data_IF_107231885755
#
_entry.id   IF_107231885755
#
_cell.length_a   1.000
_cell.length_b   1.000
_cell.length_c   1.000
_cell.angle_alpha   90.00
_cell.angle_beta   90.00
_cell.angle_gamma   90.00
#
_symmetry.space_group_name_H-M   'P 1'
#
loop_
_entity.id
_entity.type
_entity.pdbx_description
1 polymer ?
#
# COMPACT_ATOMS: atom_id res chain seq x y z
N UNK A 1 34.09 8.48 -12.32
CA UNK A 1 33.07 9.06 -11.21
C UNK A 1 31.72 8.91 -10.75
N UNK A 2 31.09 8.26 -10.70
CA UNK A 2 29.29 8.49 -11.32
C UNK A 2 28.80 9.54 -10.27
N UNK A 3 28.79 10.78 -10.23
CA UNK A 3 27.70 11.46 -9.71
C UNK A 3 26.61 10.92 -9.60
N UNK A 4 26.14 10.52 -8.52
CA UNK A 4 24.85 10.30 -8.12
C UNK A 4 23.75 11.28 -7.88
N UNK A 5 22.97 11.41 -8.83
CA UNK A 5 21.40 12.50 -8.60
C UNK A 5 20.91 12.48 -7.06
N UNK A 6 20.54 13.58 -6.86
CA UNK A 6 20.03 13.29 -5.59
C UNK A 6 18.47 13.27 -5.88
N UNK A 7 18.29 11.96 -6.04
CA UNK A 7 16.62 11.79 -5.87
C UNK A 7 15.92 11.32 -4.38
N UNK A 8 14.84 12.18 -4.12
CA UNK A 8 13.65 12.57 -3.40
C UNK A 8 14.33 12.19 -2.20
N UNK A 9 15.48 12.86 -1.28
CA UNK A 9 15.45 12.60 0.21
C UNK A 9 13.94 13.15 0.57
N UNK A 10 13.22 12.11 1.89
CA UNK A 10 12.32 12.77 2.75
C UNK A 10 12.40 14.07 3.17
N UNK A 11 11.03 15.23 2.80
CA UNK A 11 11.50 16.62 2.34
C UNK A 11 11.51 16.96 4.41
N UNK A 12 11.18 16.00 5.17
CA UNK A 12 11.30 16.25 6.53
C UNK A 12 11.81 14.84 7.36
N UNK A 13 12.24 15.12 8.64
CA UNK A 13 12.50 13.95 9.43
C UNK A 13 11.43 13.07 9.82
N UNK A 14 10.45 13.42 9.98
CA UNK A 14 9.10 13.21 10.12
C UNK A 14 8.98 11.81 8.98
N UNK A 15 8.83 12.24 8.26
CA UNK A 15 8.68 11.19 7.13
C UNK A 15 10.08 10.15 6.87
N UNK A 16 11.19 10.90 7.00
CA UNK A 16 12.16 9.97 7.10
C UNK A 16 12.17 8.53 8.27
N UNK A 17 12.00 9.44 9.69
CA UNK A 17 11.65 8.43 10.91
C UNK A 17 10.58 7.46 10.62
N UNK A 18 9.51 7.74 9.66
CA UNK A 18 8.18 6.94 9.67
C UNK A 18 8.29 5.39 8.54
N UNK A 19 9.65 5.35 8.04
CA UNK A 19 9.77 4.26 7.67
C UNK A 19 10.69 3.19 9.16
N UNK A 20 11.19 3.92 10.46
CA UNK A 20 12.02 3.23 10.97
C UNK A 20 11.28 2.82 11.97
N UNK A 21 11.49 1.48 13.02
CA UNK A 21 10.81 1.26 14.29
C UNK A 21 11.40 2.14 15.07
N UNK A 22 10.96 2.01 16.20
CA UNK A 22 10.97 2.64 17.97
C UNK A 22 12.34 2.04 17.93
N UNK A 23 12.45 0.57 18.07
CA UNK A 23 14.02 -0.11 18.15
C UNK A 23 14.53 0.33 17.38
N UNK A 24 14.87 0.99 16.21
CA UNK A 24 15.91 0.94 15.08
C UNK A 24 16.09 2.41 14.98
N UNK A 25 15.71 3.36 15.61
CA UNK A 25 15.39 4.47 16.30
C UNK A 25 16.36 4.61 16.67
N UNK A 26 15.81 4.34 17.93
CA UNK A 26 17.35 3.53 19.71
C UNK A 26 18.36 3.24 19.21
N UNK A 27 18.57 2.15 18.64
CA UNK A 27 19.87 1.83 18.29
C UNK A 27 20.70 2.37 17.08
N UNK A 28 20.09 3.36 16.19
CA UNK A 28 20.37 4.43 15.53
C UNK A 28 21.15 5.50 16.33
N UNK A 29 20.53 6.27 17.12
CA UNK A 29 20.53 7.56 17.67
C UNK A 29 21.62 6.75 18.93
N UNK A 30 21.48 5.26 19.72
CA UNK A 30 22.86 4.54 20.46
C UNK A 30 23.86 5.15 19.60
N UNK A 31 23.71 4.49 18.11
CA UNK A 31 25.47 4.14 17.26
C UNK A 31 25.94 5.33 16.72
N UNK A 32 24.68 6.68 16.53
CA UNK A 32 25.46 7.63 16.21
C UNK A 32 26.31 8.29 17.45
N UNK A 33 25.39 8.14 18.74
CA UNK A 33 25.85 9.32 20.15
C UNK A 33 27.66 8.52 20.24
N UNK A 34 27.44 7.36 19.39
CA UNK A 34 28.87 6.24 19.96
C UNK A 34 30.01 6.95 18.95
N UNK A 35 29.64 7.01 17.86
CA UNK A 35 30.52 7.25 16.46
C UNK A 35 30.49 8.54 16.33
N UNK A 36 29.59 9.46 16.33
CA UNK A 36 29.76 11.13 15.97
C UNK A 36 29.09 11.89 17.01
N UNK A 37 30.30 11.74 18.47
CA UNK A 37 30.18 13.15 19.29
C UNK A 37 30.17 14.45 18.99
N UNK A 38 30.55 14.54 17.85
CA UNK A 38 30.98 16.70 17.97
C UNK A 38 29.73 16.33 17.22
N UNK A 39 29.29 16.20 16.04
CA UNK A 39 27.91 16.56 14.73
C UNK A 39 26.28 16.33 15.42
N UNK A 40 26.15 16.20 16.68
CA UNK A 40 24.62 16.22 16.66
C UNK A 40 23.74 17.38 16.50
N UNK A 41 22.74 17.01 15.78
CA UNK A 41 21.77 15.89 15.31
C UNK A 41 22.58 15.43 13.39
N UNK A 42 23.10 14.47 13.61
CA UNK A 42 23.26 14.29 12.05
C UNK A 42 22.51 14.04 11.75
N UNK A 43 22.97 14.25 9.90
CA UNK A 43 22.06 14.88 9.24
C UNK A 43 20.88 13.52 8.50
N UNK A 44 19.66 13.64 8.16
CA UNK A 44 18.96 12.97 7.99
C UNK A 44 19.15 11.58 7.29
N UNK A 45 19.89 11.81 6.05
CA UNK A 45 20.29 11.02 5.12
C UNK A 45 21.13 9.80 6.13
N UNK A 46 22.19 10.31 6.74
CA UNK A 46 23.24 9.75 7.22
C UNK A 46 22.24 8.29 8.19
N UNK A 47 21.43 9.43 9.42
CA UNK A 47 20.78 8.60 10.06
C UNK A 47 20.08 7.70 9.60
N UNK A 48 19.20 7.78 8.72
CA UNK A 48 18.60 6.73 7.74
C UNK A 48 19.07 5.91 7.46
N UNK A 49 20.35 5.85 6.71
CA UNK A 49 21.79 5.45 6.30
C UNK A 49 22.27 4.29 7.36
N UNK A 50 22.17 4.83 8.44
CA UNK A 50 22.80 3.90 9.52
C UNK A 50 21.61 3.28 10.32
N UNK A 51 20.46 3.71 9.99
CA UNK A 51 19.09 2.70 10.38
C UNK A 51 19.00 1.54 9.66
N UNK A 52 19.44 1.81 8.52
CA UNK A 52 18.97 0.93 7.33
C UNK A 52 19.93 -0.15 7.20
N UNK A 53 21.46 -0.24 8.03
CA UNK A 53 22.26 -0.65 8.19
C UNK A 53 22.06 -1.86 9.60
N UNK A 54 20.79 -1.21 10.56
CA UNK A 54 20.20 -2.42 11.62
C UNK A 54 19.71 -3.07 11.03
N UNK A 55 19.26 -3.55 9.69
CA UNK A 55 19.13 -4.63 9.42
C UNK A 55 17.14 -4.07 8.88
N UNK A 56 16.56 -4.47 7.78
CA UNK A 56 15.10 -5.19 7.78
C UNK A 56 14.40 -6.22 7.91
N UNK A 57 13.56 -6.33 8.97
CA UNK A 57 13.47 -7.98 9.91
C UNK A 57 12.42 -8.40 9.07
N UNK A 58 13.05 -9.37 8.30
CA UNK A 58 12.45 -10.46 6.86
C UNK A 58 11.52 -11.55 8.12
N UNK A 59 12.16 -11.92 9.09
CA UNK A 59 11.53 -13.51 9.57
C UNK A 59 10.51 -12.77 10.89
N UNK A 60 10.84 -11.64 10.89
CA UNK A 60 9.66 -11.12 12.13
C UNK A 60 8.36 -10.44 11.05
N UNK A 61 8.78 -9.89 10.05
CA UNK A 61 7.89 -9.06 9.15
C UNK A 61 6.53 -10.51 8.31
N UNK A 62 7.53 -11.55 8.12
CA UNK A 62 6.74 -12.66 7.50
C UNK A 62 6.09 -13.06 8.64
N UNK A 63 6.53 -14.09 9.63
CA UNK A 63 5.50 -14.19 11.31
C UNK A 63 4.49 -13.69 11.59
N UNK A 64 4.53 -12.21 11.27
CA UNK A 64 3.31 -11.19 11.97
C UNK A 64 2.32 -11.42 10.48
N UNK A 65 2.70 -11.44 9.39
CA UNK A 65 1.76 -11.55 8.40
C UNK A 65 1.24 -12.67 7.97
N UNK A 66 1.97 -13.79 8.84
CA UNK A 66 1.39 -15.38 8.92
C UNK A 66 0.34 -15.69 9.90
N UNK A 67 0.82 -14.65 10.66
CA UNK A 67 0.34 -14.98 12.40
C UNK A 67 -1.18 -13.98 11.87
N UNK A 68 -1.33 -13.20 10.82
CA UNK A 68 -2.52 -12.41 11.09
C UNK A 68 -2.51 -10.67 11.90
N UNK A 69 -1.29 -10.59 12.29
CA UNK A 69 -0.72 -9.36 13.47
C UNK A 69 -1.10 -8.36 12.84
N UNK A 70 -1.33 -7.02 13.06
CA UNK A 70 -0.87 -6.01 12.60
C UNK A 70 0.42 -5.38 12.33
N UNK A 71 0.48 -4.47 11.32
CA UNK A 71 1.91 -4.26 11.06
C UNK A 71 2.36 -3.11 11.39
N UNK A 72 3.48 -3.05 11.74
CA UNK A 72 3.95 -1.94 13.42
C UNK A 72 4.58 -0.79 12.55
N UNK A 73 4.70 -0.74 10.95
CA UNK A 73 5.17 0.53 10.45
C UNK A 73 4.66 0.84 9.06
N UNK A 74 5.07 1.69 8.51
CA UNK A 74 4.55 2.20 7.26
C UNK A 74 4.64 1.03 5.95
N UNK A 75 6.14 0.55 6.37
CA UNK A 75 6.64 -0.64 5.52
C UNK A 75 6.07 -1.86 5.44
N UNK A 76 5.92 -1.87 6.51
CA UNK A 76 4.73 -3.66 6.57
C UNK A 76 3.82 -3.63 6.37
N UNK A 77 2.98 -1.93 6.22
CA UNK A 77 1.41 -1.99 5.53
C UNK A 77 1.67 -2.35 3.64
N UNK A 78 2.50 -1.79 3.37
CA UNK A 78 2.65 -1.85 2.41
C UNK A 78 3.43 -3.24 1.87
N UNK A 79 4.01 -3.62 2.12
CA UNK A 79 4.12 -5.16 2.13
C UNK A 79 3.62 -5.92 2.50
N UNK A 80 2.68 -5.52 3.65
CA UNK A 80 1.21 -6.48 3.45
C UNK A 80 0.07 -6.23 2.54
N UNK A 81 0.03 -5.12 2.15
CA UNK A 81 -1.08 -4.49 1.41
C UNK A 81 -0.88 -5.89 -0.22
N UNK A 82 0.72 -5.69 -0.21
CA UNK A 82 1.15 -6.08 -1.70
C UNK A 82 1.16 -7.41 -1.71
N UNK A 83 1.55 -7.91 -0.93
CA UNK A 83 1.47 -9.76 -0.11
C UNK A 83 -0.17 -10.28 -0.06
N UNK A 84 -1.35 -9.33 0.07
CA UNK A 84 -2.44 -10.00 0.27
C UNK A 84 -2.89 -9.60 -1.19
N UNK A 85 -2.47 -8.82 -1.94
CA UNK A 85 -2.68 -8.93 -3.41
C UNK A 85 -1.99 -10.09 -4.01
N UNK A 86 -0.97 -10.41 -3.67
CA UNK A 86 -0.29 -11.45 -4.46
C UNK A 86 -0.62 -13.13 -3.64
N UNK A 87 -1.90 -13.06 -3.04
CA UNK A 87 -2.16 -14.07 -2.60
C UNK A 87 -1.66 -14.53 -1.99
N UNK A 88 -0.83 -14.35 -1.35
CA UNK A 88 0.72 -15.42 -0.21
C UNK A 88 0.08 -16.47 0.57
N UNK A 89 -0.61 -16.05 1.60
CA UNK A 89 -1.47 -17.30 2.60
C UNK A 89 -1.88 -18.03 1.59
N UNK A 90 -2.41 -18.22 0.20
CA UNK A 90 -3.27 -19.27 -0.23
C UNK A 90 -2.32 -20.45 -0.79
N UNK A 91 -1.11 -20.07 -0.98
CA UNK A 91 0.10 -20.59 -1.38
C UNK A 91 0.26 -22.09 -0.78
N UNK A 92 1.49 -22.72 -1.60
CA UNK A 92 1.99 -24.43 -0.47
C UNK A 92 3.03 -23.58 0.07
N UNK A 93 3.18 -24.06 1.42
CA UNK A 93 4.31 -24.25 2.48
C UNK A 93 5.53 -24.45 1.88
N UNK A 94 6.21 -22.95 1.91
CA UNK A 94 7.56 -22.48 1.07
C UNK A 94 7.21 -21.96 -0.20
N UNK A 95 6.44 -22.33 -0.76
CA UNK A 95 6.56 -21.15 -2.03
C UNK A 95 5.11 -19.68 -1.29
N UNK A 96 5.10 -19.47 -0.28
CA UNK A 96 4.52 -18.31 0.30
C UNK A 96 5.42 -17.97 0.75
N UNK A 97 6.95 -18.33 1.44
CA UNK A 97 7.48 -17.63 1.95
C UNK A 97 8.71 -17.38 1.05
N UNK A 98 9.09 -18.04 -0.34
CA UNK A 98 9.41 -17.07 -1.47
C UNK A 98 9.06 -16.35 -2.06
N UNK A 99 7.76 -16.15 -1.91
CA UNK A 99 6.72 -15.07 -2.54
C UNK A 99 6.60 -13.87 -1.82
N UNK A 100 6.46 -14.38 -0.60
CA UNK A 100 6.87 -12.65 0.23
C UNK A 100 8.17 -12.09 0.46
N UNK A 101 9.12 -13.16 0.47
CA UNK A 101 10.48 -12.80 -0.13
C UNK A 101 10.96 -12.05 -1.11
N UNK A 102 9.90 -12.08 -2.32
CA UNK A 102 10.04 -11.17 -3.33
C UNK A 102 9.54 -10.08 -3.23
N UNK A 103 8.17 -9.72 -2.69
CA UNK A 103 7.89 -8.56 -2.58
C UNK A 103 8.64 -7.74 -1.39
N UNK A 104 9.15 -8.49 -0.01
CA UNK A 104 9.69 -7.83 1.00
C UNK A 104 10.79 -7.00 0.35
N UNK A 105 11.71 -8.10 -0.46
CA UNK A 105 13.14 -7.39 -1.56
C UNK A 105 12.09 -6.34 -1.89
N UNK A 106 11.23 -6.50 -3.36
CA UNK A 106 11.04 -5.11 -3.89
C UNK A 106 10.59 -3.78 -2.97
N UNK A 107 10.44 -3.92 -2.02
CA UNK A 107 10.01 -2.43 -1.47
C UNK A 107 10.99 -2.65 -0.39
N UNK A 108 12.16 -3.29 0.34
CA UNK A 108 13.46 -2.99 0.68
C UNK A 108 14.27 -2.36 -0.42
N UNK A 109 13.94 -2.71 -1.62
CA UNK A 109 14.53 -1.79 -3.12
C UNK A 109 14.05 -0.40 -3.00
N UNK A 110 12.71 -0.25 -3.15
CA UNK A 110 11.93 1.18 -3.67
C UNK A 110 12.25 1.68 -2.15
N UNK A 111 12.18 1.07 -1.26
CA UNK A 111 12.67 2.21 -0.04
C UNK A 111 14.25 2.76 0.25
N UNK A 112 15.12 1.67 -0.25
CA UNK A 112 16.23 2.10 -0.77
C UNK A 112 16.54 3.26 -1.41
N UNK A 113 15.77 3.01 -2.59
CA UNK A 113 15.99 4.21 -3.53
C UNK A 113 15.44 5.65 -3.16
N UNK A 114 14.18 5.55 -2.05
CA UNK A 114 13.45 6.83 -1.66
C UNK A 114 12.54 6.94 -2.31
N UNK A 115 11.77 5.91 -3.10
CA UNK A 115 10.39 5.64 -4.31
C UNK A 115 9.40 5.46 -2.82
N UNK A 116 9.26 5.83 -1.80
CA UNK A 116 7.92 6.11 -1.05
C UNK A 116 6.67 6.60 -1.90
N UNK A 117 5.75 5.29 -2.00
CA UNK A 117 4.86 5.70 -2.55
C UNK A 117 3.80 6.10 -1.62
N UNK A 118 3.45 7.77 -1.60
CA UNK A 118 2.40 8.50 -1.19
C UNK A 118 1.15 7.99 -0.86
N UNK A 119 0.68 7.75 -0.01
CA UNK A 119 -0.49 6.93 0.77
C UNK A 119 -1.38 6.78 -0.39
N UNK A 120 -1.56 5.16 -0.83
CA UNK A 120 -2.36 5.25 -2.04
C UNK A 120 -4.20 5.62 -1.48
N UNK A 121 -4.60 6.22 -2.53
CA UNK A 121 -6.10 6.89 -1.56
C UNK A 121 -6.89 5.53 -1.36
N UNK A 122 -6.98 4.94 -0.29
CA UNK A 122 -7.93 4.34 0.59
C UNK A 122 -9.20 4.21 -0.50
N UNK A 123 -9.54 2.90 -1.23
CA UNK A 123 -10.62 3.52 -2.16
C UNK A 123 -11.97 3.22 -0.53
N UNK A 124 -12.89 3.83 -0.76
CA UNK A 124 -13.79 4.38 0.07
C UNK A 124 -13.94 2.83 1.06
N UNK A 125 -14.35 2.82 2.04
CA UNK A 125 -14.93 1.45 2.75
C UNK A 125 -15.88 0.97 2.46
N UNK A 126 -16.38 1.64 1.99
CA UNK A 126 -18.37 0.86 1.36
C UNK A 126 -17.94 1.67 -0.11
N UNK A 127 -18.70 0.72 -1.26
CA UNK A 127 -19.27 0.70 -2.47
C UNK A 127 -19.90 1.99 -2.39
N UNK A 128 -19.70 3.06 -2.87
CA UNK A 128 -20.73 4.46 -3.66
C UNK A 128 -21.78 3.63 -4.07
N UNK A 129 -22.75 3.29 -3.00
CA UNK A 129 -24.13 2.97 -4.03
C UNK A 129 -24.55 4.10 -4.39
N UNK A 130 -24.72 4.63 -5.90
CA UNK A 130 -25.16 5.59 -6.50
C UNK A 130 -27.05 5.69 -5.77
N UNK A 131 -27.38 6.65 -5.70
CA UNK A 131 -28.84 6.59 -5.69
C UNK A 131 -29.81 5.60 -6.86
N UNK A 132 -29.20 6.10 -8.11
CA UNK A 132 -29.39 5.44 -9.19
C UNK A 132 -29.43 3.84 -9.08
N UNK A 133 -28.38 3.25 -8.77
CA UNK A 133 -27.96 1.89 -8.55
C UNK A 133 -29.24 1.23 -7.72
N UNK A 134 -29.35 2.22 -6.75
CA UNK A 134 -30.56 1.55 -5.51
C UNK A 134 -31.64 1.45 -6.50
N UNK A 135 -32.03 2.44 -6.79
CA UNK A 135 -33.73 2.87 -7.93
C UNK A 135 -33.50 1.82 -8.82
N UNK A 136 -32.49 1.13 -9.60
CA UNK A 136 -32.47 0.33 -10.43
C UNK A 136 -32.48 -1.97 -9.93
N UNK A 137 -32.29 -1.49 -8.32
CA UNK A 137 -32.33 -2.26 -7.72
C UNK A 137 -33.56 -2.22 -6.86
N UNK A 138 -34.39 -1.30 -7.03
CA UNK A 138 -35.89 -1.38 -6.27
C UNK A 138 -36.64 -1.42 -6.97
N UNK A 139 -36.43 -0.61 -8.24
CA UNK A 139 -37.72 -0.61 -9.12
C UNK A 139 -37.85 -1.45 -10.37
N UNK A 140 -36.33 -1.61 -10.50
CA UNK A 140 -36.58 -2.82 -12.35
C UNK A 140 -35.88 -1.47 -13.16
N UNK A 141 -35.57 -2.53 -14.10
CA UNK A 141 -35.82 -1.83 -14.90
C UNK A 141 -36.87 -0.91 -15.61
N UNK A 142 -37.48 0.23 -16.17
CA UNK A 142 -38.44 1.02 -16.55
C UNK A 142 -39.01 0.04 -17.76
N UNK A 143 -40.56 -0.14 -17.64
CA UNK A 143 -41.03 -0.86 -18.57
C UNK A 143 -41.67 -0.03 -19.78
N UNK A 144 -41.25 -0.57 -21.16
CA UNK A 144 -41.63 0.48 -22.42
C UNK A 144 -43.01 1.40 -22.01
N UNK A 145 -43.94 0.62 -21.36
CA UNK A 145 -45.61 0.98 -21.36
C UNK A 145 -46.05 2.59 -20.52
N UNK A 146 -44.79 2.25 -20.20
CA UNK A 146 -44.64 3.52 -18.90
C UNK A 146 -44.14 4.75 -19.61
N UNK A 147 -43.46 4.58 -20.92
CA UNK A 147 -43.22 6.06 -22.02
C UNK A 147 -44.28 6.09 -22.82
N UNK A 148 -44.53 7.89 -23.59
CA UNK A 148 -45.18 7.81 -24.64
C UNK A 148 -44.67 7.06 -25.93
N UNK A 149 -45.97 6.07 -26.47
CA UNK A 149 -45.58 5.26 -27.25
C UNK A 149 -44.73 5.97 -28.41
N UNK A 150 -43.50 5.03 -29.46
CA UNK A 150 -42.72 5.56 -30.44
C UNK A 150 -41.39 6.77 -29.13
N UNK A 151 -41.42 6.96 -28.34
CA UNK A 151 -40.44 8.04 -27.72
C UNK A 151 -39.17 7.04 -27.65
N UNK A 152 -37.80 8.02 -27.68
CA UNK A 152 -36.69 7.40 -27.55
C UNK A 152 -36.66 6.48 -26.03
N UNK A 153 -37.31 7.15 -25.33
CA UNK A 153 -37.19 6.31 -23.74
C UNK A 153 -37.80 4.92 -23.64
N UNK A 154 -39.22 4.57 -24.51
CA UNK A 154 -39.54 3.34 -24.73
C UNK A 154 -38.83 2.62 -25.99
N UNK A 155 -38.22 3.22 -26.55
CA UNK A 155 -37.14 2.49 -27.64
C UNK A 155 -36.25 2.00 -26.51
N UNK A 156 -35.45 2.87 -25.90
CA UNK A 156 -34.52 2.04 -24.93
C UNK A 156 -34.88 1.37 -24.24
N UNK A 157 -36.29 1.54 -23.43
CA UNK A 157 -36.21 0.45 -22.58
C UNK A 157 -36.91 -0.85 -22.85
N UNK A 158 -37.44 -1.10 -24.23
CA UNK A 158 -37.34 -2.51 -25.08
C UNK A 158 -36.34 -3.06 -25.57
N UNK A 159 -35.26 -1.93 -25.77
CA UNK A 159 -34.21 -3.14 -25.97
C UNK A 159 -33.45 -3.57 -24.85
N UNK A 160 -33.19 -2.75 -23.45
CA UNK A 160 -32.91 -3.60 -22.14
C UNK A 160 -33.52 -4.95 -21.87
N UNK A 161 -34.95 -4.81 -22.22
CA UNK A 161 -35.46 -5.78 -22.18
C UNK A 161 -35.03 -7.67 -23.03
N UNK A 162 -34.78 -6.80 -24.29
CA UNK A 162 -34.45 -7.91 -25.50
C UNK A 162 -32.95 -8.61 -25.38
N UNK A 163 -32.00 -7.76 -24.24
CA UNK A 163 -30.57 -8.36 -23.59
C UNK A 163 -30.76 -9.13 -22.75
N UNK A 164 -31.64 -9.37 -21.90
CA UNK A 164 -31.81 -10.38 -20.99
C UNK A 164 -32.19 -12.18 -21.27
N UNK A 165 -32.19 -12.15 -22.86
CA UNK A 165 -32.61 -13.55 -23.22
C UNK A 165 -31.17 -14.10 -23.46
#
# INVERSE_FOLDING_TARGET
MNKWTFEALPATWEQGISVLTVDQIRKGVAKVLIVSASDWPPVLSEFIGICKDIGFDFTGCFGRFMGNKKPINQFERLVFADAVHANVKLKAVGEDERLFKKVFYRWVERFSCGEIPQDVPALPPKAVVMPTDIARESHGAPEPSQFEQNSVFARIAALGKKAKR
#
